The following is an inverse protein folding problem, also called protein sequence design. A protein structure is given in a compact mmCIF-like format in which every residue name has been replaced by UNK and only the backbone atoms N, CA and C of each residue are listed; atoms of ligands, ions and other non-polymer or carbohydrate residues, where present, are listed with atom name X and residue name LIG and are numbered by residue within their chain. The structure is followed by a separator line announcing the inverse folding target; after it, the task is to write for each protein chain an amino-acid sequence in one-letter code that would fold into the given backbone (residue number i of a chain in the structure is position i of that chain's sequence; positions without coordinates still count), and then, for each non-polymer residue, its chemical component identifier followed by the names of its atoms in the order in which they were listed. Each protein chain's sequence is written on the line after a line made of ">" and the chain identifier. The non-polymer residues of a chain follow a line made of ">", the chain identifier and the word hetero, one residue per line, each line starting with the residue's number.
data_IF_884990020757
#
_entry.id   IF_884990020757
#
_cell.length_a   1.000
_cell.length_b   1.000
_cell.length_c   1.000
_cell.angle_alpha   90.00
_cell.angle_beta   90.00
_cell.angle_gamma   90.00
#
_symmetry.space_group_name_H-M   'P 1'
#
loop_
_entity.id
_entity.type
_entity.pdbx_description
1 polymer ?
#
# COMPACT_ATOMS: atom_id res chain seq x y z
N UNK A 1 -10.94 -23.53 17.17
CA UNK A 1 -9.72 -23.19 16.03
C UNK A 1 -10.81 -21.73 15.15
N UNK A 2 -10.29 -20.45 15.41
CA UNK A 2 -10.55 -19.44 14.14
C UNK A 2 -9.70 -19.94 13.34
N UNK A 3 -10.76 -19.88 11.76
CA UNK A 3 -10.68 -19.22 10.55
C UNK A 3 -9.64 -18.48 9.99
N UNK A 4 -8.42 -18.47 9.21
CA UNK A 4 -7.68 -17.21 8.71
C UNK A 4 -8.54 -16.11 8.54
N UNK A 5 -9.56 -16.50 8.08
CA UNK A 5 -10.93 -15.19 7.40
C UNK A 5 -11.22 -14.57 8.90
N UNK A 6 -11.49 -15.38 9.83
CA UNK A 6 -11.74 -14.31 11.05
C UNK A 6 -10.66 -13.54 11.61
N UNK A 7 -9.51 -14.04 11.90
CA UNK A 7 -8.42 -13.15 12.50
C UNK A 7 -8.22 -12.41 11.44
N UNK A 8 -8.33 -12.44 10.16
CA UNK A 8 -8.11 -11.54 9.43
C UNK A 8 -9.18 -10.10 10.12
N UNK A 9 -10.42 -10.53 9.83
CA UNK A 9 -11.54 -9.74 10.28
C UNK A 9 -11.46 -8.82 11.63
N UNK A 10 -10.61 -9.51 12.49
CA UNK A 10 -10.24 -9.28 14.18
C UNK A 10 -8.90 -8.21 13.67
N UNK A 11 -8.29 -8.47 12.92
CA UNK A 11 -7.25 -7.60 13.17
C UNK A 11 -7.62 -5.94 11.83
N UNK A 12 -8.71 -6.75 10.84
CA UNK A 12 -8.97 -5.25 10.29
C UNK A 12 -9.49 -4.25 11.81
N UNK A 13 -10.91 -4.85 12.17
CA UNK A 13 -11.55 -4.01 13.22
C UNK A 13 -10.62 -3.13 14.01
N UNK A 14 -9.37 -4.22 14.55
CA UNK A 14 -8.44 -3.64 15.68
C UNK A 14 -7.86 -2.73 14.68
N UNK A 15 -7.43 -2.35 13.61
CA UNK A 15 -6.46 -1.42 13.33
C UNK A 15 -7.63 -0.04 12.97
N UNK A 16 -9.11 -0.33 12.63
CA UNK A 16 -10.09 0.62 12.14
C UNK A 16 -10.05 1.44 13.41
N UNK A 17 -10.36 0.52 14.74
CA UNK A 17 -10.00 1.02 16.13
C UNK A 17 -9.66 1.83 16.36
N UNK A 18 -8.14 1.53 16.47
CA UNK A 18 -7.15 2.16 16.89
C UNK A 18 -6.04 3.77 15.61
N UNK A 19 -6.84 3.32 14.66
CA UNK A 19 -6.00 4.45 13.70
C UNK A 19 -7.48 5.22 12.68
N UNK A 20 -8.12 5.83 14.30
CA UNK A 20 -9.70 6.04 13.19
C UNK A 20 -9.35 7.73 12.37
N UNK A 21 -8.36 8.64 12.76
CA UNK A 21 -7.87 9.80 11.61
C UNK A 21 -7.19 9.19 11.13
N UNK A 22 -6.40 8.22 10.93
CA UNK A 22 -5.80 7.52 9.89
C UNK A 22 -6.49 7.84 8.58
N UNK A 23 -6.06 8.30 7.38
CA UNK A 23 -6.26 8.56 6.29
C UNK A 23 -6.46 7.59 5.52
N UNK A 24 -7.30 6.51 4.68
CA UNK A 24 -6.98 5.34 3.98
C UNK A 24 -6.61 5.82 2.63
N UNK A 25 -6.33 4.98 1.95
CA UNK A 25 -5.12 5.20 0.84
C UNK A 25 -6.19 4.45 -0.47
N UNK A 26 -7.15 4.68 -0.76
CA UNK A 26 -8.44 3.71 -1.46
C UNK A 26 -7.79 3.26 -2.77
N UNK A 27 -6.99 4.16 -3.32
CA UNK A 27 -6.81 4.39 -4.80
C UNK A 27 -6.22 3.45 -5.09
N UNK A 28 -5.12 2.20 -4.52
CA UNK A 28 -4.45 1.29 -5.02
C UNK A 28 -5.08 0.38 -5.51
N UNK A 29 -5.92 -0.25 -5.98
CA UNK A 29 -6.22 -1.31 -6.69
C UNK A 29 -6.34 -0.75 -7.62
N UNK A 30 -7.45 0.40 -8.12
CA UNK A 30 -7.14 1.09 -9.82
C UNK A 30 -5.79 1.15 -10.04
N UNK A 31 -4.93 1.29 -9.44
CA UNK A 31 -3.38 2.49 -9.93
C UNK A 31 -2.86 0.87 -10.12
N UNK A 32 -2.48 0.01 -9.27
CA UNK A 32 -1.69 -1.50 -9.55
C UNK A 32 -2.45 -1.80 -10.53
N UNK A 33 -3.81 -1.71 -10.97
CA UNK A 33 -4.49 -2.86 -12.12
C UNK A 33 -3.62 -1.97 -13.56
N UNK A 34 -3.91 -0.79 -13.64
CA UNK A 34 -2.49 0.19 -14.88
C UNK A 34 -1.59 -0.30 -14.86
N UNK A 35 -0.88 0.00 -13.55
CA UNK A 35 0.87 -0.40 -13.22
C UNK A 35 1.28 -1.75 -13.45
N UNK A 36 0.28 -2.78 -13.73
CA UNK A 36 0.45 -4.03 -13.82
C UNK A 36 0.74 -4.21 -15.38
N UNK A 37 -0.15 -3.24 -16.04
CA UNK A 37 -0.32 -3.26 -17.79
C UNK A 37 1.49 -2.58 -18.18
N UNK A 38 2.49 -1.92 -17.19
CA UNK A 38 3.16 -1.19 -17.67
C UNK A 38 4.20 -1.84 -16.88
N UNK A 39 4.68 -2.99 -15.91
CA UNK A 39 5.04 -3.59 -14.91
C UNK A 39 6.59 -3.73 -15.90
N UNK A 40 6.41 -4.17 -17.27
CA UNK A 40 7.91 -4.53 -18.14
C UNK A 40 8.63 -2.90 -18.00
N UNK A 41 8.07 -2.30 -18.28
CA UNK A 41 8.71 -0.86 -18.56
C UNK A 41 8.98 -0.35 -17.53
N UNK A 42 8.61 -0.73 -15.75
CA UNK A 42 8.75 -0.32 -14.44
C UNK A 42 10.03 -0.95 -14.14
N UNK A 43 11.29 -1.58 -15.18
CA UNK A 43 11.78 -2.34 -14.58
C UNK A 43 12.34 -2.01 -13.15
N UNK A 44 13.65 -2.96 -13.01
CA UNK A 44 13.89 -2.93 -11.66
C UNK A 44 13.58 -2.39 -10.09
N UNK A 45 11.83 -1.91 -9.58
CA UNK A 45 11.77 -1.78 -8.31
C UNK A 45 11.86 -2.69 -7.40
N UNK A 46 12.96 -2.62 -7.05
CA UNK A 46 12.74 -3.77 -5.64
C UNK A 46 11.85 -3.65 -4.72
N UNK A 47 10.99 -4.49 -4.43
CA UNK A 47 9.64 -4.11 -3.81
C UNK A 47 10.57 -4.30 -2.66
N UNK A 48 11.18 -4.89 -1.88
CA UNK A 48 12.00 -5.26 -0.50
C UNK A 48 10.82 -5.74 0.60
N UNK A 49 9.83 -6.57 -0.34
CA UNK A 49 8.64 -7.15 0.08
C UNK A 49 9.23 -8.40 0.76
N UNK A 50 9.02 -9.27 2.15
CA UNK A 50 9.92 -10.70 2.28
C UNK A 50 8.42 -11.44 2.99
N UNK A 51 7.31 -11.80 2.17
CA UNK A 51 6.14 -12.54 2.61
C UNK A 51 6.38 -13.95 2.17
N UNK A 52 6.33 -14.67 3.41
CA UNK A 52 5.92 -16.01 2.92
C UNK A 52 4.71 -16.33 2.22
N UNK A 53 5.14 -17.13 1.02
CA UNK A 53 4.18 -17.63 -0.27
C UNK A 53 4.53 -18.06 -1.12
N UNK A 54 3.26 -18.56 -2.02
CA UNK A 54 4.07 -20.15 -2.84
C UNK A 54 4.75 -19.36 -3.70
N UNK A 55 4.77 -17.36 -4.78
CA UNK A 55 5.28 -17.55 -5.61
C UNK A 55 5.06 -16.02 -5.27
N UNK A 56 6.61 -14.87 -6.26
CA UNK A 56 6.10 -13.85 -6.55
C UNK A 56 5.44 -12.61 -6.91
N UNK A 57 4.94 -12.11 -6.99
CA UNK A 57 3.84 -10.98 -7.42
C UNK A 57 4.24 -9.65 -7.61
N UNK A 58 3.81 -9.33 -9.29
CA UNK A 58 3.64 -7.55 -9.78
C UNK A 58 3.17 -6.97 -8.65
N UNK A 59 2.30 -7.02 -7.71
CA UNK A 59 1.53 -6.33 -7.07
C UNK A 59 2.41 -5.96 -5.90
N UNK A 60 3.88 -6.37 -5.28
CA UNK A 60 4.47 -5.90 -4.46
C UNK A 60 5.37 -4.62 -5.38
N UNK A 61 6.23 -4.45 -6.49
CA UNK A 61 6.56 -3.60 -6.90
C UNK A 61 5.37 -2.19 -7.48
N UNK A 62 4.05 -2.61 -7.25
CA UNK A 62 3.26 -1.69 -7.74
C UNK A 62 3.01 -1.18 -6.33
N UNK A 63 3.12 -1.84 -5.02
CA UNK A 63 2.43 -1.59 -4.05
C UNK A 63 4.10 -0.56 -3.37
N UNK A 64 5.17 -1.24 -3.42
CA UNK A 64 6.25 -0.32 -3.20
C UNK A 64 6.04 1.33 -3.86
N UNK A 65 5.90 1.40 -5.38
CA UNK A 65 5.60 2.69 -6.39
C UNK A 65 4.33 3.40 -5.63
N UNK A 66 2.98 2.99 -5.59
CA UNK A 66 2.31 3.67 -4.97
C UNK A 66 2.59 4.09 -3.63
N UNK A 67 2.71 3.30 -2.81
CA UNK A 67 3.43 3.67 -1.36
C UNK A 67 4.20 5.11 -0.96
N UNK A 68 5.39 4.78 -2.30
CA UNK A 68 6.39 5.69 -2.20
C UNK A 68 5.98 6.92 -2.72
N UNK A 69 5.08 7.50 -3.80
CA UNK A 69 4.54 8.51 -4.29
C UNK A 69 3.31 9.21 -2.98
N UNK A 70 2.70 7.85 -2.51
CA UNK A 70 1.65 8.98 -1.73
C UNK A 70 2.38 9.52 -0.61
N UNK A 71 3.67 8.81 0.01
CA UNK A 71 4.43 9.34 1.31
C UNK A 71 5.00 10.85 0.32
N UNK A 72 5.54 11.05 -0.58
CA UNK A 72 6.12 11.92 -0.85
C UNK A 72 5.27 13.21 -1.16
N UNK A 73 4.20 12.69 -1.63
CA UNK A 73 2.72 13.60 -2.06
C UNK A 73 2.59 14.56 -0.91
N UNK A 74 2.06 13.33 0.38
CA UNK A 74 1.76 13.86 1.65
C UNK A 74 2.94 14.19 2.37
N UNK A 75 4.14 14.30 2.08
CA UNK A 75 4.94 15.18 2.74
C UNK A 75 5.60 16.70 2.23
N UNK A 76 5.49 16.95 0.55
CA UNK A 76 4.84 18.05 0.33
C UNK A 76 3.76 18.76 0.76
N UNK A 77 2.41 17.98 0.73
CA UNK A 77 1.36 18.98 1.37
C UNK A 77 1.66 19.40 2.52
N UNK A 78 2.56 18.98 3.60
CA UNK A 78 2.95 19.12 4.86
C UNK A 78 3.69 20.33 4.72
N UNK A 79 4.82 20.16 4.02
CA UNK A 79 5.73 21.09 4.44
C UNK A 79 5.31 22.54 3.23
N UNK A 80 4.07 22.96 2.45
CA UNK A 80 3.30 23.51 1.99
C UNK A 80 2.76 24.63 2.82
N UNK A 81 1.56 23.47 3.33
CA UNK A 81 0.93 24.09 4.69
C UNK A 81 1.88 25.19 5.59
N UNK A 82 2.94 24.87 6.30
CA UNK A 82 3.22 24.78 7.57
C UNK A 82 4.11 26.07 7.20
N UNK A 83 4.05 26.92 5.73
CA UNK A 83 4.66 27.98 4.82
C UNK A 83 3.94 29.67 5.34
N UNK A 84 2.41 28.88 5.72
CA UNK A 84 1.37 29.83 5.85
C UNK A 84 1.42 30.36 7.38
#
# INVERSE_FOLDING_TARGET
>A
QMTNRINWNYLSDFLDQQLPSAKVWSDFTPFAETALDHIDSLGHIHSHIHLLRRDETNWDPAFHLYSGLVFVKERERKFSNDKC
#
